data_IF_633430494553
#
_entry.id   IF_633430494553
#
_cell.length_a   1.000
_cell.length_b   1.000
_cell.length_c   1.000
_cell.angle_alpha   90.00
_cell.angle_beta   90.00
_cell.angle_gamma   90.00
#
_symmetry.space_group_name_H-M   'P 1'
#
loop_
_entity.id
_entity.type
_entity.pdbx_description
1 polymer ?
#
# COMPACT_ATOMS: atom_id res chain seq x y z
N UNK A 1 2.31 -3.14 3.45
CA UNK A 1 2.12 -2.35 2.98
C UNK A 1 0.97 -1.95 2.15
N UNK A 2 0.34 -0.57 2.56
CA UNK A 2 -1.11 -0.71 2.12
C UNK A 2 -1.14 1.09 2.28
N UNK A 3 -1.08 1.51 0.99
CA UNK A 3 -1.20 2.95 1.10
C UNK A 3 -2.20 4.12 1.43
N UNK A 4 -1.47 5.50 2.24
CA UNK A 4 -2.92 6.31 2.81
C UNK A 4 -2.85 7.77 2.23
N UNK A 5 -3.08 8.50 2.49
CA UNK A 5 -3.09 10.04 1.80
C UNK A 5 -1.63 10.48 2.81
N UNK A 6 -1.36 11.09 1.82
CA UNK A 6 -0.01 11.83 2.09
C UNK A 6 1.25 11.13 1.54
N UNK A 7 2.26 10.56 2.21
CA UNK A 7 3.22 9.78 1.96
C UNK A 7 3.09 8.40 2.34
N UNK A 8 2.10 8.07 3.68
CA UNK A 8 2.12 6.89 4.50
C UNK A 8 1.80 5.99 3.47
N UNK A 9 2.94 4.60 3.47
CA UNK A 9 2.46 3.39 2.94
C UNK A 9 2.69 1.83 3.90
N UNK A 10 4.06 2.18 4.96
CA UNK A 10 3.85 1.46 5.72
C UNK A 10 3.72 1.31 7.28
N UNK A 11 3.33 0.35 7.82
CA UNK A 11 2.59 0.63 9.38
C UNK A 11 2.74 -0.72 10.25
N UNK A 12 3.32 -0.62 11.55
CA UNK A 12 3.30 -1.63 12.43
C UNK A 12 1.90 -2.35 13.18
N UNK A 13 2.22 -3.38 13.93
CA UNK A 13 0.82 -3.85 13.96
C UNK A 13 -0.10 -2.85 14.50
N UNK A 14 0.70 -1.75 15.65
CA UNK A 14 -0.86 -0.79 16.12
C UNK A 14 -1.36 0.41 15.50
N UNK A 15 -0.83 -0.06 13.92
CA UNK A 15 -1.01 0.81 12.86
C UNK A 15 -0.84 2.41 12.95
N UNK A 16 0.73 2.30 13.76
CA UNK A 16 1.33 3.26 13.43
C UNK A 16 2.08 3.27 12.32
N UNK A 17 2.06 4.86 11.58
CA UNK A 17 2.91 4.66 10.46
C UNK A 17 4.35 4.81 10.53
N UNK A 18 5.29 4.08 9.73
CA UNK A 18 6.82 3.57 10.33
C UNK A 18 7.20 3.87 8.62
N UNK A 19 6.54 3.96 7.94
CA UNK A 19 7.64 4.71 6.70
C UNK A 19 6.35 5.09 5.58
N UNK A 20 7.39 5.60 4.21
CA UNK A 20 6.69 5.90 2.95
C UNK A 20 7.14 5.22 1.63
N UNK A 21 7.31 5.60 0.67
CA UNK A 21 7.67 5.04 -0.60
C UNK A 21 9.24 4.86 -0.60
N UNK A 22 10.32 6.09 0.22
CA UNK A 22 11.63 6.35 0.11
C UNK A 22 12.12 5.04 1.02
N UNK A 23 11.42 5.23 2.22
CA UNK A 23 12.11 4.02 3.17
C UNK A 23 11.09 4.05 4.64
N UNK A 24 11.43 2.88 5.04
CA UNK A 24 10.96 2.49 6.75
C UNK A 24 11.59 2.48 7.41
N UNK A 25 11.18 2.15 8.76
CA UNK A 25 12.22 1.79 10.28
C UNK A 25 11.15 0.72 11.00
N UNK A 26 11.86 -0.29 11.15
CA UNK A 26 11.68 -1.77 11.56
C UNK A 26 12.11 -1.66 13.26
N UNK A 27 12.11 -1.92 14.50
CA UNK A 27 12.73 -2.03 15.85
C UNK A 27 11.64 -0.95 16.78
N UNK A 28 12.10 -1.10 17.78
CA UNK A 28 11.97 -0.28 19.24
C UNK A 28 12.60 1.33 19.04
N UNK A 29 11.70 1.93 19.63
CA UNK A 29 12.56 3.93 19.80
C UNK A 29 13.81 3.43 20.07
N UNK A 30 14.08 4.19 19.21
CA UNK A 30 15.98 4.35 19.83
C UNK A 30 16.56 3.29 19.25
N UNK A 31 16.48 2.24 18.77
CA UNK A 31 17.16 1.24 18.30
C UNK A 31 16.21 0.38 16.67
N UNK A 32 15.61 1.38 16.03
CA UNK A 32 14.82 1.52 14.62
C UNK A 32 15.93 0.88 13.50
N UNK A 33 15.66 -0.26 12.81
CA UNK A 33 16.78 0.15 11.58
C UNK A 33 15.74 0.87 10.31
N UNK A 34 16.36 1.50 9.50
CA UNK A 34 15.77 2.02 8.47
C UNK A 34 16.31 0.74 7.08
N UNK A 35 15.11 0.85 6.37
CA UNK A 35 15.39 -0.15 5.08
C UNK A 35 14.98 1.37 4.06
N UNK A 36 16.10 1.10 3.49
CA UNK A 36 15.72 2.10 2.00
C UNK A 36 15.18 1.33 1.14
N UNK A 37 14.55 1.75 0.90
CA UNK A 37 13.70 1.81 -0.60
C UNK A 37 13.89 2.29 -1.81
N UNK A 38 14.88 3.32 -1.83
CA UNK A 38 15.18 4.25 -3.43
C UNK A 38 15.58 3.30 -4.33
N UNK A 39 15.94 2.65 -4.19
CA UNK A 39 16.78 0.95 -5.14
C UNK A 39 15.16 0.21 -5.71
N UNK A 40 14.32 0.90 -5.46
CA UNK A 40 13.25 -0.52 -5.77
C UNK A 40 12.61 0.57 -7.28
N UNK A 41 13.08 0.13 -8.30
CA UNK A 41 12.26 1.28 -9.65
C UNK A 41 10.67 0.83 -9.07
N UNK A 42 9.78 1.94 -9.61
CA UNK A 42 8.19 1.91 -10.05
C UNK A 42 7.71 2.19 -8.33
N UNK A 43 8.66 1.83 -7.58
CA UNK A 43 7.46 2.04 -6.24
C UNK A 43 6.84 3.43 -5.96
N UNK A 44 8.01 4.19 -6.54
CA UNK A 44 7.77 5.96 -6.04
C UNK A 44 5.89 6.12 -6.94
N UNK A 45 6.63 5.61 -8.13
CA UNK A 45 5.43 5.74 -9.24
C UNK A 45 4.01 5.05 -9.23
N UNK A 46 4.31 3.97 -8.58
CA UNK A 46 3.67 3.25 -8.29
C UNK A 46 2.40 3.92 -7.35
N UNK A 47 3.20 3.86 -6.15
CA UNK A 47 2.33 4.57 -5.14
C UNK A 47 1.58 6.43 -5.48
N UNK A 48 2.91 7.10 -6.22
CA UNK A 48 1.86 8.11 -6.74
C UNK A 48 0.60 8.12 -7.48
N UNK A 49 0.66 7.42 -8.64
CA UNK A 49 -0.86 7.03 -9.68
C UNK A 49 -1.83 6.92 -8.38
N UNK A 50 -1.64 5.79 -7.33
CA UNK A 50 -2.80 5.82 -6.24
C UNK A 50 -2.86 7.14 -5.91
N UNK A 51 -2.21 7.81 -5.15
CA UNK A 51 -2.33 9.07 -4.51
C UNK A 51 -2.97 10.37 -5.55
N UNK A 52 -2.82 9.89 -6.81
CA UNK A 52 -3.10 11.38 -7.38
C UNK A 52 -4.59 11.03 -7.97
N UNK A 53 -4.95 9.97 -8.43
CA UNK A 53 -6.31 9.22 -8.77
C UNK A 53 -7.06 9.43 -7.68
N UNK A 54 -6.55 8.93 -6.42
CA UNK A 54 -7.65 8.80 -4.98
C UNK A 54 -7.90 9.88 -4.55
N UNK A 55 -6.76 11.01 -4.11
CA UNK A 55 -7.17 12.39 -3.80
C UNK A 55 -7.78 12.91 -4.28
N UNK A 56 -8.07 13.27 -6.22
CA UNK A 56 -9.13 13.91 -6.62
C UNK A 56 -10.31 12.96 -6.93
N UNK A 57 -9.70 12.20 -7.78
CA UNK A 57 -11.04 11.19 -8.38
C UNK A 57 -10.95 9.68 -8.36
N UNK A 58 -11.00 8.97 -7.35
CA UNK A 58 -10.68 7.79 -7.08
C UNK A 58 -11.79 6.92 -7.70
N UNK A 59 -13.12 7.80 -8.14
CA UNK A 59 -13.76 6.71 -9.12
C UNK A 59 -13.68 6.80 -10.80
N UNK A 60 -12.49 7.54 -11.08
CA UNK A 60 -11.99 7.30 -12.50
C UNK A 60 -11.21 5.91 -12.90
N UNK A 61 -10.72 5.20 -12.12
CA UNK A 61 -10.26 3.93 -12.16
C UNK A 61 -11.65 2.67 -12.31
N UNK A 62 -11.63 2.20 -13.59
CA UNK A 62 -12.56 0.92 -13.75
C UNK A 62 -11.85 -0.58 -12.97
N UNK A 63 -12.53 -1.04 -12.25
CA UNK A 63 -12.36 -2.48 -11.49
C UNK A 63 -11.25 -3.13 -12.23
N UNK A 64 -11.21 -3.12 -13.42
CA UNK A 64 -9.78 -3.76 -14.02
C UNK A 64 -8.25 -3.16 -13.98
N UNK A 65 -8.43 -1.72 -13.76
CA UNK A 65 -6.98 -0.77 -13.78
C UNK A 65 -7.01 -0.98 -12.53
N UNK A 66 -8.18 -0.79 -11.65
CA UNK A 66 -7.90 -1.35 -9.67
C UNK A 66 -6.72 -2.62 -9.77
N UNK A 67 -7.35 -3.29 -10.41
CA UNK A 67 -6.58 -4.89 -10.05
C UNK A 67 -5.41 -4.80 -10.74
N UNK A 68 -4.95 -4.26 -11.76
CA UNK A 68 -3.88 -3.73 -12.28
C UNK A 68 -2.81 -3.38 -11.41
N UNK A 69 -3.19 -2.51 -10.85
CA UNK A 69 -2.67 -1.19 -9.86
C UNK A 69 -2.21 -2.30 -8.77
N UNK A 70 -3.13 -3.08 -8.43
CA UNK A 70 -2.61 -3.98 -7.06
C UNK A 70 -1.79 -4.93 -7.23
N UNK A 71 -1.83 -5.43 -9.02
CA UNK A 71 -1.22 -6.58 -8.95
C UNK A 71 0.53 -6.07 -9.09
N UNK A 72 0.47 -4.84 -9.67
CA UNK A 72 1.73 -4.34 -10.23
C UNK A 72 2.19 -4.32 -8.52
N UNK A 73 1.47 -3.57 -7.52
CA UNK A 73 2.31 -3.31 -6.18
C UNK A 73 2.09 -4.38 -5.63
N UNK A 74 1.72 -5.81 -5.84
CA UNK A 74 1.99 -6.75 -4.98
C UNK A 74 3.68 -7.32 -5.94
N UNK A 75 3.61 -7.27 -6.81
CA UNK A 75 5.27 -6.96 -7.19
C UNK A 75 6.64 -6.74 -6.45
N UNK A 76 6.30 -5.17 -6.29
CA UNK A 76 6.50 -4.23 -5.80
C UNK A 76 6.69 -4.61 -4.43
N UNK A 77 5.59 -5.28 -3.58
CA UNK A 77 5.91 -5.70 -2.24
C UNK A 77 6.55 -7.37 -2.22
N UNK A 78 6.95 -7.79 -3.31
CA UNK A 78 8.22 -9.01 -2.98
C UNK A 78 9.46 -8.38 -3.30
N UNK A 79 9.70 -7.75 -3.88
CA UNK A 79 10.51 -6.81 -4.04
C UNK A 79 11.34 -6.23 -2.69
N UNK A 80 10.04 -5.63 -1.88
CA UNK A 80 10.10 -5.04 -0.50
C UNK A 80 11.03 -5.90 -0.04
N UNK A 81 10.20 -7.08 0.40
CA UNK A 81 10.61 -7.98 0.76
C UNK A 81 11.89 -8.77 0.78
N UNK A 82 12.58 -8.67 -0.17
CA UNK A 82 14.31 -9.09 -0.21
C UNK A 82 14.91 -8.14 0.36
N UNK A 83 14.54 -7.15 0.19
CA UNK A 83 15.36 -6.17 1.82
C UNK A 83 15.05 -6.04 3.19
N UNK A 84 14.30 -7.08 3.40
CA UNK A 84 13.55 -7.17 5.12
C UNK A 84 14.31 -8.21 5.31
N UNK A 85 15.10 -8.50 6.63
CA UNK A 85 15.56 -9.81 7.30
C UNK A 85 14.12 -10.56 7.15
N UNK A 86 14.34 -12.07 7.02
CA UNK A 86 13.28 -13.17 7.59
C UNK A 86 12.56 -12.97 8.42
N UNK A 87 12.98 -12.85 9.39
CA UNK A 87 12.11 -12.51 10.72
C UNK A 87 11.38 -11.23 10.66
N UNK A 88 11.33 -10.51 9.90
CA UNK A 88 10.12 -9.42 10.02
C UNK A 88 9.07 -9.63 8.49
N UNK A 89 7.70 -9.88 9.11
CA UNK A 89 6.54 -10.23 8.38
C UNK A 89 6.40 -9.08 7.26
N UNK A 90 6.11 -9.06 6.00
CA UNK A 90 5.42 -8.04 5.48
C UNK A 90 4.21 -8.56 5.11
N UNK A 91 3.22 -7.65 5.06
CA UNK A 91 1.41 -8.26 4.77
C UNK A 91 1.53 -6.68 4.01
N UNK A 92 0.54 -7.31 2.85
CA UNK A 92 0.02 -6.32 1.43
C UNK A 92 -1.64 -6.70 1.68
N UNK A 93 -2.20 -5.45 1.67
CA UNK A 93 -3.51 -5.44 1.41
C UNK A 93 -4.33 -6.01 0.45
N UNK A 94 -5.34 -6.21 0.32
CA UNK A 94 -5.94 -7.29 -0.20
C UNK A 94 -7.40 -6.63 -0.31
N UNK A 95 -7.90 -6.63 -1.90
CA UNK A 95 -9.38 -6.83 -1.97
C UNK A 95 -10.09 -7.24 -2.64
N UNK A 96 -11.10 -7.47 -2.08
CA UNK A 96 -12.56 -9.07 -1.79
C UNK A 96 -12.98 -8.16 -2.91
N UNK A 97 -13.83 -9.15 -4.31
CA UNK A 97 -15.03 -9.04 -5.10
C UNK A 97 -16.00 -9.00 -4.30
N UNK A 98 -17.24 -7.79 -4.85
CA UNK A 98 -16.83 -6.76 -5.49
C UNK A 98 -15.75 -5.78 -5.00
N UNK A 99 -14.81 -5.14 -5.72
CA UNK A 99 -13.93 -3.85 -5.32
C UNK A 99 -14.66 -3.23 -4.62
N UNK A 100 -15.55 -2.64 -4.57
CA UNK A 100 -16.43 -1.35 -3.91
C UNK A 100 -17.31 -1.93 -3.41
N UNK A 101 -17.38 -1.69 -1.85
CA UNK A 101 -18.47 -1.60 -1.23
C UNK A 101 -19.43 -0.85 -1.31
N UNK A 102 -19.03 0.24 -1.33
CA UNK A 102 -19.89 1.79 -1.52
C UNK A 102 -19.26 2.62 -2.83
N UNK A 103 -19.57 2.56 -3.84
CA UNK A 103 -19.40 3.19 -5.34
C UNK A 103 -18.85 4.70 -4.70
N UNK A 104 -17.87 5.41 -5.01
CA UNK A 104 -17.79 6.74 -5.12
C UNK A 104 -19.05 7.96 -5.55
N UNK A 105 -19.63 7.18 -6.65
CA UNK A 105 -21.15 8.12 -7.41
C UNK A 105 -22.24 7.91 -6.31
N UNK A 106 -22.01 6.68 -5.56
CA UNK A 106 -23.01 6.60 -4.52
C UNK A 106 -22.85 7.11 -3.12
N UNK A 107 -21.71 7.45 -3.19
CA UNK A 107 -21.35 8.16 -1.57
C UNK A 107 -20.95 9.30 -1.35
N UNK A 108 -20.98 10.42 -0.27
CA UNK A 108 -20.89 11.82 0.03
C UNK A 108 -19.29 12.16 0.04
N UNK A 109 -18.48 10.91 -0.02
CA UNK A 109 -16.90 10.80 0.84
C UNK A 109 -15.79 10.52 -0.46
N UNK A 110 -16.17 9.64 -1.03
CA UNK A 110 -15.43 9.11 -2.26
C UNK A 110 -15.55 7.32 -1.91
N UNK A 111 -16.62 6.82 -1.60
CA UNK A 111 -16.59 5.79 -1.46
C UNK A 111 -16.00 4.66 -0.68
N UNK A 112 -16.05 3.40 -0.04
CA UNK A 112 -15.83 2.48 0.42
C UNK A 112 -14.90 1.20 -0.12
N UNK A 113 -14.19 0.87 -0.26
CA UNK A 113 -13.66 -0.26 -0.88
C UNK A 113 -13.34 -1.76 0.21
N UNK A 114 -14.20 -2.58 -0.57
CA UNK A 114 -14.81 -3.86 0.21
C UNK A 114 -12.71 -4.65 0.36
N UNK A 115 -11.85 -4.36 1.46
CA UNK A 115 -11.01 -4.90 2.12
C UNK A 115 -11.03 -6.25 2.50
N UNK A 116 -10.25 -7.32 1.89
CA UNK A 116 -9.69 -8.42 2.61
C UNK A 116 -9.00 -8.80 3.46
N UNK A 117 -8.70 -9.82 4.05
CA UNK A 117 -7.56 -9.94 5.10
C UNK A 117 -6.20 -9.76 4.28
N UNK A 118 -5.40 -9.29 4.86
CA UNK A 118 -4.02 -8.59 4.55
C UNK A 118 -3.21 -10.04 3.94
N UNK A 119 -2.31 -10.20 3.15
CA UNK A 119 -1.52 -11.41 2.51
C UNK A 119 -0.15 -10.99 2.83
N UNK A 120 0.41 -12.06 3.81
CA UNK A 120 2.03 -12.47 3.97
C UNK A 120 2.61 -12.53 2.82
N UNK A 121 3.79 -11.79 2.32
CA UNK A 121 4.45 -11.94 1.54
C UNK A 121 5.93 -12.91 1.91
N UNK A 122 5.52 -13.57 0.97
CA UNK A 122 6.88 -14.38 1.01
C UNK A 122 8.10 -14.60 0.45
#
# INVERSE_FOLDING_TARGET
MDPDYGSALFWDESGCNIGDFDCFFIGDLGNSTKVDLTEIDGLREWFLEWDVESLYHPNHWTDSQWKDWWERGLKLAKEVKTLMSENVNLLYFTLQDPIWEVRPEEANDGGLFNYGEPMKIE
#
